data_IF_045402857906
#
_entry.id   IF_045402857906
#
_cell.length_a   1.000
_cell.length_b   1.000
_cell.length_c   1.000
_cell.angle_alpha   90.00
_cell.angle_beta   90.00
_cell.angle_gamma   90.00
#
_symmetry.space_group_name_H-M   'P 1'
#
loop_
_entity.id
_entity.type
_entity.pdbx_description
1 polymer ?
#
# COMPACT_ATOMS: atom_id res chain seq x y z
N UNK A 1 18.38 28.01 -47.59
CA UNK A 1 16.98 27.45 -47.10
C UNK A 1 16.85 25.98 -46.65
N UNK A 2 18.10 24.87 -46.98
CA UNK A 2 18.20 23.28 -46.59
C UNK A 2 18.79 23.30 -45.09
N UNK A 3 19.60 24.06 -45.10
CA UNK A 3 20.16 24.19 -43.34
C UNK A 3 18.82 24.56 -42.37
N UNK A 4 18.18 24.93 -42.61
CA UNK A 4 17.08 25.46 -41.46
C UNK A 4 16.23 23.96 -41.27
N UNK A 5 16.35 23.35 -42.79
CA UNK A 5 15.11 22.62 -42.52
C UNK A 5 15.62 20.99 -41.76
N UNK A 6 17.44 21.27 -41.73
CA UNK A 6 17.90 19.64 -41.25
C UNK A 6 18.00 20.34 -39.83
N UNK A 7 18.21 21.41 -39.52
CA UNK A 7 17.71 21.36 -38.27
C UNK A 7 16.50 21.64 -37.88
N UNK A 8 15.72 21.84 -37.88
CA UNK A 8 14.53 21.38 -37.49
C UNK A 8 13.62 19.88 -37.57
N UNK A 9 14.01 19.24 -38.35
CA UNK A 9 14.15 17.75 -38.48
C UNK A 9 15.12 17.53 -38.07
N UNK A 10 16.30 17.65 -37.41
CA UNK A 10 17.39 16.98 -35.69
C UNK A 10 16.74 17.11 -35.05
N UNK A 11 16.17 18.49 -34.41
CA UNK A 11 15.26 18.65 -32.86
C UNK A 11 14.48 18.28 -33.12
N UNK A 12 13.48 17.81 -34.02
CA UNK A 12 11.97 17.20 -33.62
C UNK A 12 12.31 15.60 -33.61
N UNK A 13 13.30 15.04 -34.05
CA UNK A 13 13.65 14.00 -33.76
C UNK A 13 14.41 13.29 -32.64
N UNK A 14 15.11 14.46 -32.10
CA UNK A 14 15.72 14.32 -30.41
C UNK A 14 14.40 14.96 -29.69
N UNK A 15 13.32 15.77 -29.77
CA UNK A 15 12.11 15.22 -28.94
C UNK A 15 11.27 14.66 -28.89
N UNK A 16 11.04 13.59 -30.30
CA UNK A 16 10.58 12.58 -30.30
C UNK A 16 11.36 10.90 -29.44
N UNK A 17 12.71 11.40 -29.70
CA UNK A 17 13.57 10.18 -28.68
C UNK A 17 13.75 10.21 -27.71
N UNK A 18 13.95 11.51 -27.14
CA UNK A 18 13.36 11.89 -25.51
C UNK A 18 11.82 11.69 -25.42
N UNK A 19 10.97 11.57 -25.96
CA UNK A 19 9.52 11.30 -25.58
C UNK A 19 9.46 9.79 -25.81
N UNK A 20 9.67 9.14 -26.04
CA UNK A 20 9.81 7.66 -26.65
C UNK A 20 10.81 7.27 -25.44
N UNK A 21 11.77 7.63 -25.00
CA UNK A 21 12.94 7.08 -24.08
C UNK A 21 11.97 7.74 -22.71
N UNK A 22 11.53 8.69 -22.12
CA UNK A 22 10.71 8.94 -21.30
C UNK A 22 9.45 8.12 -21.11
N UNK A 23 8.60 7.75 -21.93
CA UNK A 23 7.72 6.92 -22.21
C UNK A 23 8.18 5.80 -22.02
N UNK A 24 9.35 4.77 -22.15
CA UNK A 24 10.06 4.14 -22.08
C UNK A 24 10.29 3.67 -20.38
N UNK A 25 10.86 4.76 -19.74
CA UNK A 25 11.15 4.90 -18.53
C UNK A 25 10.25 5.18 -17.78
N UNK A 26 9.19 6.10 -17.80
CA UNK A 26 7.77 5.83 -17.53
C UNK A 26 7.10 3.96 -17.18
N UNK A 27 7.37 3.40 -18.18
CA UNK A 27 6.57 2.25 -18.78
C UNK A 27 7.09 1.30 -17.59
N UNK A 28 9.18 1.37 -17.74
CA UNK A 28 9.99 0.59 -17.11
C UNK A 28 9.98 0.80 -15.36
N UNK A 29 9.52 2.25 -15.38
CA UNK A 29 9.99 2.37 -13.67
C UNK A 29 8.12 2.50 -13.07
N UNK A 30 7.33 2.19 -14.21
CA UNK A 30 5.51 2.11 -13.55
C UNK A 30 5.72 0.32 -13.69
N UNK A 31 5.68 -0.17 -14.76
CA UNK A 31 5.45 -1.35 -14.90
C UNK A 31 6.59 -2.27 -14.48
N UNK A 32 7.72 -1.60 -13.50
CA UNK A 32 8.60 -3.26 -12.43
C UNK A 32 7.27 -4.06 -11.96
N UNK A 33 6.99 -4.68 -12.90
CA UNK A 33 6.56 -6.08 -11.96
C UNK A 33 7.00 -6.50 -10.89
N UNK A 34 6.61 -7.61 -10.17
CA UNK A 34 7.26 -7.41 -8.43
C UNK A 34 8.49 -8.30 -8.85
N UNK A 35 9.26 -7.03 -8.30
CA UNK A 35 10.72 -7.48 -7.99
C UNK A 35 10.57 -8.47 -6.80
N UNK A 36 11.54 -9.65 -6.67
CA UNK A 36 10.80 -11.27 -5.72
C UNK A 36 11.25 -10.61 -4.35
N UNK A 37 11.03 -9.49 -4.09
CA UNK A 37 11.21 -9.03 -2.53
C UNK A 37 9.68 -7.65 -2.05
N UNK A 38 8.73 -8.38 -3.19
CA UNK A 38 7.54 -7.30 -2.97
C UNK A 38 6.75 -8.08 -1.75
N UNK A 39 6.74 -6.68 -0.43
CA UNK A 39 5.93 -7.06 0.57
C UNK A 39 4.90 -7.13 0.31
N UNK A 40 3.44 -8.20 0.61
CA UNK A 40 2.76 -8.23 -0.18
C UNK A 40 1.61 -7.65 1.56
N UNK A 41 1.13 -6.24 1.08
CA UNK A 41 1.40 -5.60 2.48
C UNK A 41 -0.12 -5.48 2.71
N UNK A 42 -1.28 -5.91 1.59
CA UNK A 42 -2.79 -5.86 1.91
C UNK A 42 -3.17 -7.49 1.97
N UNK A 43 -4.07 -8.06 3.05
CA UNK A 43 -4.59 -9.24 2.78
C UNK A 43 -5.36 -8.97 1.77
N UNK A 44 -5.10 -10.53 1.04
CA UNK A 44 -5.48 -10.96 -0.05
C UNK A 44 -6.38 -12.48 0.05
N UNK A 45 -7.54 -12.67 -0.78
CA UNK A 45 -8.15 -14.05 -1.09
C UNK A 45 -8.31 -14.16 -0.09
N UNK A 46 -8.92 -15.58 0.83
CA UNK A 46 -9.40 -15.78 1.87
C UNK A 46 -9.03 -14.98 3.01
N UNK A 47 -7.90 -14.69 3.09
CA UNK A 47 -7.71 -13.66 4.66
C UNK A 47 -8.06 -12.28 4.43
N UNK A 48 -8.46 -11.91 3.04
CA UNK A 48 -9.23 -10.63 2.95
C UNK A 48 -10.38 -11.05 3.80
N UNK A 49 -11.13 -11.77 3.38
CA UNK A 49 -12.54 -12.19 3.51
C UNK A 49 -12.36 -12.53 4.91
N UNK A 50 -11.57 -13.02 5.82
CA UNK A 50 -11.57 -12.90 7.27
C UNK A 50 -11.78 -11.69 7.99
N UNK A 51 -10.31 -10.97 7.21
CA UNK A 51 -10.40 -9.50 8.10
C UNK A 51 -11.43 -8.37 7.92
N UNK A 52 -11.99 -8.53 6.77
CA UNK A 52 -13.73 -8.19 6.31
C UNK A 52 -14.65 -8.37 7.26
N UNK A 53 -14.74 -9.85 7.67
CA UNK A 53 -16.06 -10.36 8.42
C UNK A 53 -16.09 -10.10 9.89
N UNK A 54 -14.17 -9.91 10.19
CA UNK A 54 -14.08 -9.42 11.35
C UNK A 54 -14.34 -7.90 11.91
N UNK A 55 -14.44 -7.66 11.15
CA UNK A 55 -14.55 -6.08 11.19
C UNK A 55 -13.05 -5.01 11.34
N UNK A 56 -12.26 -6.21 11.11
CA UNK A 56 -11.11 -5.53 11.00
C UNK A 56 -10.24 -4.67 9.90
N UNK A 57 -11.25 -4.82 8.88
CA UNK A 57 -11.35 -4.18 7.73
C UNK A 57 -12.40 -3.70 7.53
N UNK A 58 -12.70 -2.09 6.86
CA UNK A 58 -14.21 -1.45 6.80
C UNK A 58 -14.58 -1.68 5.22
N UNK A 59 -15.37 -1.99 4.73
CA UNK A 59 -15.87 -2.08 3.52
C UNK A 59 -14.93 -0.73 2.40
N UNK A 60 -14.85 0.26 3.06
CA UNK A 60 -14.56 1.20 2.64
C UNK A 60 -12.93 1.06 2.42
N UNK A 61 -12.20 0.44 3.33
CA UNK A 61 -10.83 -0.02 3.49
C UNK A 61 -10.71 -0.39 2.23
N UNK A 62 -11.31 -1.73 1.95
CA UNK A 62 -11.37 -2.41 0.82
C UNK A 62 -11.42 -2.15 -0.37
N UNK A 63 -12.32 -0.85 -0.79
CA UNK A 63 -12.23 -0.08 -2.08
C UNK A 63 -10.99 0.74 -2.36
N UNK A 64 -10.38 1.47 -0.86
CA UNK A 64 -9.37 2.22 -1.23
C UNK A 64 -8.12 1.27 -1.55
N UNK A 65 -7.83 -0.28 -0.90
CA UNK A 65 -6.83 -0.71 -1.15
C UNK A 65 -6.73 -1.42 -2.44
N UNK A 66 -8.14 -1.59 -3.63
CA UNK A 66 -8.01 -1.79 -4.60
C UNK A 66 -7.65 -0.45 -5.44
N UNK A 67 -8.43 0.60 -5.26
CA UNK A 67 -7.58 1.91 -5.91
C UNK A 67 -6.03 2.06 -6.07
N UNK A 68 -5.56 1.91 -5.18
CA UNK A 68 -4.05 1.85 -4.51
C UNK A 68 -3.47 0.37 -5.37
N UNK A 69 -4.00 -0.83 -5.67
CA UNK A 69 -3.60 -1.31 -6.20
C UNK A 69 -2.81 -2.38 -5.60
N UNK A 70 -3.64 -2.35 -4.30
CA UNK A 70 -2.93 -3.66 -3.32
C UNK A 70 -3.16 -4.72 -3.31
N UNK A 71 -4.58 -5.13 -3.81
CA UNK A 71 -4.81 -6.17 -3.94
C UNK A 71 -5.46 -6.16 -5.46
N UNK A 72 -4.59 -7.66 -6.08
CA UNK A 72 -4.67 -8.05 -7.23
C UNK A 72 -6.17 -8.27 -7.62
N UNK A 73 -6.68 -7.73 -8.71
CA UNK A 73 -8.16 -8.26 -9.28
C UNK A 73 -8.36 -9.51 -9.21
N UNK A 74 -7.36 -10.30 -9.69
CA UNK A 74 -7.13 -11.69 -9.53
C UNK A 74 -7.86 -12.43 -8.47
N UNK A 75 -7.13 -12.04 -7.63
CA UNK A 75 -7.29 -11.82 -5.57
C UNK A 75 -8.57 -11.85 -5.27
N UNK A 76 -9.61 -10.91 -6.07
CA UNK A 76 -10.69 -10.09 -5.47
C UNK A 76 -11.76 -11.43 -6.21
N UNK A 77 -11.47 -11.34 -7.75
CA UNK A 77 -12.17 -12.33 -8.72
C UNK A 77 -12.47 -13.70 -8.15
N UNK A 78 -10.99 -14.34 -7.96
CA UNK A 78 -11.33 -15.16 -6.69
C UNK A 78 -12.91 -15.36 -5.35
N UNK A 79 -12.94 -14.19 -5.09
CA UNK A 79 -13.47 -14.03 -3.61
C UNK A 79 -15.18 -13.94 -4.40
N UNK A 80 -14.91 -13.43 -5.67
CA UNK A 80 -16.23 -13.35 -6.91
C UNK A 80 -17.76 -12.82 -6.14
N UNK A 81 -18.55 -13.56 -5.97
CA UNK A 81 -19.97 -12.92 -5.34
C UNK A 81 -20.07 -12.57 -4.05
N UNK A 82 -19.06 -13.57 -3.11
CA UNK A 82 -18.98 -13.44 -1.61
C UNK A 82 -18.80 -12.27 -1.24
N UNK A 83 -17.19 -11.09 -1.93
CA UNK A 83 -17.02 -10.11 -1.10
C UNK A 83 -17.96 -8.57 -1.10
N UNK A 84 -18.75 -8.55 -2.45
CA UNK A 84 -19.68 -7.80 -2.37
C UNK A 84 -20.33 -8.36 -1.27
N UNK A 85 -20.89 -9.52 -1.40
CA UNK A 85 -22.41 -10.06 -0.29
C UNK A 85 -21.72 -9.44 1.24
N UNK A 86 -20.66 -9.92 1.41
CA UNK A 86 -20.04 -9.82 2.76
C UNK A 86 -20.26 -8.03 3.06
N UNK A 87 -19.08 -7.45 2.13
CA UNK A 87 -19.02 -6.02 1.80
C UNK A 87 -20.48 -5.06 2.77
N UNK A 88 -22.11 -5.70 2.11
CA UNK A 88 -23.05 -5.15 2.23
C UNK A 88 -23.66 -5.47 3.54
N UNK A 89 -23.45 -6.98 3.87
CA UNK A 89 -24.10 -7.46 5.09
C UNK A 89 -22.86 -6.75 6.53
N UNK A 90 -21.96 -6.30 6.09
CA UNK A 90 -20.92 -5.79 7.28
C UNK A 90 -21.35 -3.70 7.09
N UNK A 91 -21.35 -3.36 5.84
CA UNK A 91 -21.76 -2.11 5.68
C UNK A 91 -23.13 -1.50 6.36
N UNK A 92 -24.57 -2.92 6.15
CA UNK A 92 -25.64 -2.84 6.88
C UNK A 92 -25.94 -2.57 8.53
N UNK A 93 -24.66 -3.26 9.21
CA UNK A 93 -24.47 -3.04 10.45
C UNK A 93 -24.13 -1.48 10.80
N UNK A 94 -23.88 -0.48 9.88
CA UNK A 94 -23.78 1.11 10.40
C UNK A 94 -22.19 0.48 10.25
N UNK A 95 -21.30 0.13 9.61
CA UNK A 95 -19.73 0.53 10.00
C UNK A 95 -19.41 1.54 8.84
N UNK A 96 -18.67 2.54 9.05
CA UNK A 96 -18.60 3.73 8.31
C UNK A 96 -17.27 3.49 7.03
N UNK A 97 -17.97 3.89 6.56
CA UNK A 97 -17.21 4.14 4.82
C UNK A 97 -16.04 5.08 4.94
N UNK A 98 -15.86 6.01 5.99
CA UNK A 98 -15.33 6.93 5.92
C UNK A 98 -13.68 5.74 6.36
N UNK A 99 -12.64 6.37 4.81
CA UNK A 99 -11.75 5.64 5.07
C UNK A 99 -10.33 6.56 5.94
N UNK A 100 -9.71 6.17 6.39
CA UNK A 100 -8.48 7.62 6.35
C UNK A 100 -7.37 6.39 6.64
N UNK A 101 -6.28 7.51 5.76
CA UNK A 101 -5.15 6.84 5.12
C UNK A 101 -4.05 6.67 6.44
N UNK A 102 -4.67 6.79 7.55
CA UNK A 102 -3.81 6.39 9.04
C UNK A 102 -4.28 4.63 9.27
N UNK A 103 -5.82 4.69 8.84
CA UNK A 103 -6.53 3.17 9.17
C UNK A 103 -6.00 1.98 7.94
N UNK A 104 -5.38 2.45 6.60
CA UNK A 104 -4.75 1.87 5.64
C UNK A 104 -3.28 1.52 6.22
N UNK A 105 -2.63 2.27 6.80
CA UNK A 105 -1.24 2.42 7.31
C UNK A 105 -1.03 1.32 8.52
N UNK A 106 -2.29 1.28 9.10
CA UNK A 106 -2.18 0.11 10.18
C UNK A 106 -2.71 -0.67 9.87
N UNK A 107 -3.44 -1.22 8.38
CA UNK A 107 -3.06 -2.61 7.76
C UNK A 107 -1.83 -2.88 6.97
N UNK A 108 -1.25 -1.85 6.91
CA UNK A 108 0.16 -1.90 6.23
C UNK A 108 1.03 -2.50 7.11
N UNK A 109 1.02 -2.27 8.45
CA UNK A 109 2.11 -2.53 9.16
C UNK A 109 1.53 -3.96 10.24
N UNK A 110 0.08 -4.06 10.13
CA UNK A 110 -0.03 -5.58 10.56
C UNK A 110 0.64 -6.40 9.16
N UNK A 111 0.36 -6.53 8.44
CA UNK A 111 0.70 -7.37 7.79
C UNK A 111 2.83 -7.13 7.52
N UNK A 112 3.43 -6.10 7.76
CA UNK A 112 4.84 -5.98 8.14
C UNK A 112 5.11 -6.89 8.92
N UNK A 113 4.26 -6.90 10.11
CA UNK A 113 4.49 -7.77 11.21
C UNK A 113 4.34 -8.65 11.06
N UNK A 114 3.92 -9.15 10.64
CA UNK A 114 3.94 -10.77 10.23
C UNK A 114 4.63 -11.27 9.72
N UNK A 115 4.92 -10.55 8.29
CA UNK A 115 6.41 -11.19 7.32
C UNK A 115 7.52 -10.32 8.34
N UNK A 116 7.94 -9.28 9.41
CA UNK A 116 8.75 -9.54 9.99
C UNK A 116 9.98 -9.88 10.24
N UNK A 117 10.15 -11.48 10.10
CA UNK A 117 11.08 -12.18 9.91
C UNK A 117 11.79 -12.76 8.48
N UNK A 118 11.30 -12.36 7.38
CA UNK A 118 11.10 -12.57 5.93
C UNK A 118 11.71 -11.66 4.87
N UNK A 119 11.47 -10.10 5.88
CA UNK A 119 11.91 -9.10 4.84
C UNK A 119 12.80 -8.04 6.26
N UNK A 120 14.25 -7.92 5.69
CA UNK A 120 15.46 -7.28 6.36
C UNK A 120 15.24 -5.66 6.34
N UNK A 121 14.60 -5.29 5.20
CA UNK A 121 14.62 -3.78 5.38
C UNK A 121 13.20 -3.27 5.10
N UNK A 122 12.63 -3.67 5.76
CA UNK A 122 10.99 -3.55 6.41
C UNK A 122 11.11 -1.81 6.59
N UNK A 123 11.92 -0.94 6.95
CA UNK A 123 12.04 0.46 7.33
C UNK A 123 12.08 1.24 6.37
N UNK A 124 12.85 1.06 5.11
CA UNK A 124 12.73 1.75 3.94
C UNK A 124 11.09 1.48 3.28
N UNK A 125 10.82 0.65 2.73
CA UNK A 125 9.07 0.00 2.27
C UNK A 125 8.56 0.87 2.87
N UNK A 126 8.51 0.72 4.37
CA UNK A 126 6.95 1.14 5.13
C UNK A 126 7.32 2.64 5.09
N UNK A 127 8.26 3.60 4.88
CA UNK A 127 8.26 5.02 4.72
C UNK A 127 8.31 5.38 3.69
N UNK A 128 8.20 4.81 2.35
CA UNK A 128 7.37 5.12 1.23
C UNK A 128 6.22 4.98 0.94
N UNK A 129 5.57 3.70 1.96
CA UNK A 129 3.93 4.05 2.15
C UNK A 129 3.41 4.67 2.86
N UNK A 130 3.98 5.29 3.90
CA UNK A 130 3.95 6.24 4.83
C UNK A 130 3.40 7.34 4.24
N UNK A 131 4.54 7.91 3.14
CA UNK A 131 4.12 9.05 2.49
C UNK A 131 3.24 9.14 1.81
N UNK A 132 2.95 8.06 0.78
CA UNK A 132 1.71 7.35 -0.26
C UNK A 132 0.43 7.62 0.43
N UNK A 133 0.32 7.33 1.79
CA UNK A 133 -0.64 7.06 2.48
C UNK A 133 -0.92 8.45 3.43
N UNK A 134 -0.21 9.69 3.21
CA UNK A 134 0.47 10.91 3.87
C UNK A 134 0.39 10.63 5.94
N UNK A 135 0.47 9.63 6.24
CA UNK A 135 0.74 9.01 7.68
C UNK A 135 2.53 9.21 7.74
N UNK A 136 3.14 10.02 7.50
CA UNK A 136 4.38 10.29 7.57
C UNK A 136 4.66 10.55 8.95
N UNK A 137 3.57 11.73 9.47
CA UNK A 137 3.97 11.56 11.04
C UNK A 137 3.88 10.67 11.68
N UNK A 138 3.13 9.96 11.69
CA UNK A 138 2.54 8.41 12.45
C UNK A 138 3.58 8.16 12.18
N UNK A 139 4.32 7.48 11.49
CA UNK A 139 5.81 6.56 10.99
C UNK A 139 6.93 7.61 12.14
N UNK A 140 6.83 9.20 11.66
CA UNK A 140 8.14 9.76 12.43
C UNK A 140 7.70 9.65 13.91
N UNK A 141 6.59 9.34 14.60
CA UNK A 141 6.19 9.28 15.97
C UNK A 141 7.15 8.06 16.40
N UNK A 142 6.60 6.88 15.31
CA UNK A 142 7.33 5.25 15.91
C UNK A 142 8.95 5.27 15.57
N UNK A 143 9.33 5.95 14.74
CA UNK A 143 11.10 5.94 14.56
C UNK A 143 11.43 7.22 15.68
N UNK A 144 11.17 7.33 16.28
CA UNK A 144 11.99 8.71 17.07
C UNK A 144 12.01 7.88 18.55
N UNK A 145 10.98 7.37 18.69
CA UNK A 145 11.02 5.88 19.97
C UNK A 145 11.49 4.83 19.80
N UNK A 146 12.00 4.28 18.49
CA UNK A 146 13.15 3.52 18.25
C UNK A 146 14.55 3.43 18.18
N UNK A 147 14.99 5.20 18.92
CA UNK A 147 16.61 5.14 18.98
C UNK A 147 17.12 5.50 17.31
N UNK A 148 18.32 5.94 16.96
CA UNK A 148 18.86 5.96 16.11
C UNK A 148 19.86 4.84 15.56
N UNK A 149 19.89 3.92 15.77
CA UNK A 149 20.59 2.77 15.33
C UNK A 149 18.95 1.55 14.81
N UNK A 150 19.38 1.03 14.20
CA UNK A 150 18.10 0.11 13.58
C UNK A 150 17.92 -1.03 14.61
N UNK A 151 17.51 -0.78 15.63
CA UNK A 151 17.07 -1.40 16.43
C UNK A 151 15.11 -2.10 16.21
N UNK A 152 15.62 -3.09 14.99
CA UNK A 152 14.46 -3.84 14.62
C UNK A 152 13.49 -4.26 15.35
N UNK A 153 14.24 -4.68 16.88
CA UNK A 153 13.10 -5.13 17.84
C UNK A 153 13.00 -4.21 18.52
N UNK A 154 13.17 -2.90 19.00
CA UNK A 154 12.31 -1.70 18.87
C UNK A 154 10.91 -1.02 18.13
N UNK A 155 11.58 -0.97 17.04
CA UNK A 155 10.87 -0.68 15.91
C UNK A 155 9.45 -2.12 15.97
N UNK A 156 9.43 -3.28 15.78
CA UNK A 156 8.63 -4.25 15.94
C UNK A 156 7.67 -3.76 17.28
N UNK A 157 8.42 -3.49 18.59
CA UNK A 157 7.66 -3.13 19.47
C UNK A 157 6.93 -2.24 19.44
N UNK A 158 7.29 -0.82 18.98
CA UNK A 158 6.52 0.58 19.12
C UNK A 158 5.40 0.05 17.69
N UNK A 159 5.43 -0.25 16.81
CA UNK A 159 4.35 -0.78 16.03
C UNK A 159 3.58 -1.32 16.38
N UNK A 160 4.11 -2.58 17.29
CA UNK A 160 2.98 -3.52 17.89
C UNK A 160 2.39 -2.48 19.17
N UNK A 161 2.67 -1.66 20.10
CA UNK A 161 1.64 -0.88 20.62
C UNK A 161 1.20 0.09 19.96
N UNK A 162 1.26 0.95 18.81
CA UNK A 162 0.96 1.74 18.35
C UNK A 162 -0.46 1.07 18.35
N UNK A 163 -0.51 -0.12 17.06
CA UNK A 163 -1.49 -1.06 16.99
C UNK A 163 -2.72 -1.70 18.00
N UNK A 164 -1.85 -1.69 19.01
CA UNK A 164 -2.39 -2.38 20.30
C UNK A 164 -3.59 -0.61 20.59
N UNK A 165 -3.15 0.49 20.58
CA UNK A 165 -3.50 1.93 21.09
C UNK A 165 -4.62 1.93 20.26
N UNK A 166 -4.64 1.69 18.69
CA UNK A 166 -5.39 1.94 17.37
C UNK A 166 -6.78 1.27 17.44
N UNK A 167 -6.89 0.37 18.39
CA UNK A 167 -7.90 -0.58 18.72
C UNK A 167 -9.00 -0.10 19.70
N UNK A 168 -9.77 1.00 19.13
CA UNK A 168 -10.69 1.62 19.15
C UNK A 168 -12.22 0.47 19.17
N UNK A 169 -11.75 -0.74 20.02
CA UNK A 169 -13.00 -1.44 19.61
C UNK A 169 -13.09 -2.17 18.17
N UNK A 170 -13.58 -3.33 18.48
CA UNK A 170 -14.20 -4.70 19.18
C UNK A 170 -13.90 -5.45 19.56
N UNK A 171 -13.69 -6.22 21.11
CA UNK A 171 -13.74 -7.50 21.46
C UNK A 171 -15.27 -8.10 21.06
N UNK A 172 -15.28 -8.90 20.19
CA UNK A 172 -16.57 -9.92 19.99
C UNK A 172 -16.11 -10.89 20.87
N UNK A 173 -16.46 -11.31 22.23
CA UNK A 173 -16.63 -12.16 23.35
C UNK A 173 -17.11 -11.65 24.69
#
# INVERSE_FOLDING_TARGET
MFLLGLIQFVFGMLIALIQILVDTVARVVFRSKPSSTTLVLAPCGLRLEIEVRSGRITPGEVRRMRELEWVDAADLGQLGERLPRIMNEVSARGESDLVSDAALFRIVLRQALRQWSRHRHMRSSLGELAQALDSLPEWNGMLRNSGTRENSRALKSNITAFLAEGRTEFPHG
#
